data_IF_329862127726
#
_entry.id   IF_329862127726
#
_cell.length_a   1.000
_cell.length_b   1.000
_cell.length_c   1.000
_cell.angle_alpha   90.00
_cell.angle_beta   90.00
_cell.angle_gamma   90.00
#
_symmetry.space_group_name_H-M   'P 1'
#
loop_
_entity.id
_entity.type
_entity.pdbx_description
1 polymer ?
#
# COMPACT_ATOMS: atom_id res chain seq x y z
N UNK A 1 22.32 16.62 7.75
CA UNK A 1 23.96 15.84 7.56
C UNK A 1 23.57 14.78 7.36
N UNK A 2 23.60 13.65 8.44
CA UNK A 2 23.76 12.64 8.21
C UNK A 2 21.62 12.06 8.26
N UNK A 3 20.77 12.93 8.71
CA UNK A 3 19.65 12.60 8.19
C UNK A 3 19.29 12.82 7.00
N UNK A 4 19.33 13.91 6.82
CA UNK A 4 18.90 14.30 4.91
C UNK A 4 19.85 13.00 3.91
N UNK A 5 20.79 12.67 4.63
CA UNK A 5 21.41 12.05 3.25
C UNK A 5 20.74 10.31 3.24
N UNK A 6 20.61 10.00 4.70
CA UNK A 6 19.32 9.02 4.90
C UNK A 6 17.83 9.19 3.95
N UNK A 7 17.45 10.35 4.13
CA UNK A 7 16.49 10.33 4.22
C UNK A 7 16.15 10.39 2.32
N UNK A 8 17.00 11.21 1.73
CA UNK A 8 17.40 11.13 0.23
C UNK A 8 17.65 9.32 -0.21
N UNK A 9 18.80 8.98 0.30
CA UNK A 9 18.97 7.34 0.08
C UNK A 9 17.47 6.44 0.42
N UNK A 10 17.15 6.52 1.23
CA UNK A 10 15.57 5.77 1.19
C UNK A 10 14.27 6.60 -0.12
N UNK A 11 14.50 7.81 -0.29
CA UNK A 11 13.75 8.46 -1.33
C UNK A 11 14.02 7.66 -2.74
N UNK A 12 15.02 7.48 -2.78
CA UNK A 12 15.99 7.42 -4.29
C UNK A 12 15.77 5.61 -4.60
N UNK A 13 15.41 5.02 -3.44
CA UNK A 13 15.39 3.85 -3.31
C UNK A 13 13.41 3.12 -3.40
N UNK A 14 13.11 4.20 -2.57
CA UNK A 14 11.45 3.98 -2.88
C UNK A 14 11.15 4.41 -4.10
N UNK A 15 11.20 5.35 -4.86
CA UNK A 15 11.16 6.00 -6.44
C UNK A 15 11.60 4.91 -7.42
N UNK A 16 12.63 4.51 -7.20
CA UNK A 16 13.16 3.02 -8.23
C UNK A 16 12.52 1.80 -8.13
N UNK A 17 11.85 1.65 -6.98
CA UNK A 17 11.25 0.82 -6.66
C UNK A 17 9.60 0.46 -7.16
N UNK A 18 9.28 2.09 -7.25
CA UNK A 18 7.56 2.70 -7.72
C UNK A 18 7.75 2.37 -9.69
N UNK A 19 8.78 2.11 -10.23
CA UNK A 19 8.85 2.14 -11.82
C UNK A 19 8.69 0.49 -12.10
N UNK A 20 9.27 -0.06 -11.17
CA UNK A 20 9.35 -1.68 -11.16
C UNK A 20 8.11 -2.55 -10.58
N UNK A 21 7.41 -2.03 -9.80
CA UNK A 21 6.25 -2.50 -8.83
C UNK A 21 5.10 -3.41 -9.96
N UNK A 22 4.52 -4.12 -9.78
CA UNK A 22 3.16 -4.41 -10.67
C UNK A 22 2.34 -3.58 -9.98
N UNK A 23 2.21 -3.19 -8.51
CA UNK A 23 1.29 -2.68 -7.66
C UNK A 23 1.92 -2.09 -6.71
N UNK A 24 0.91 -0.71 -5.95
CA UNK A 24 2.20 -0.71 -5.14
C UNK A 24 0.70 -0.06 -4.04
N UNK A 25 1.20 -0.59 -2.32
CA UNK A 25 0.27 -0.26 -1.39
C UNK A 25 0.58 1.06 -0.55
N UNK A 26 -0.07 2.12 -0.67
CA UNK A 26 0.19 3.28 0.15
C UNK A 26 -0.40 3.20 1.53
N UNK A 27 0.57 2.73 2.77
CA UNK A 27 -0.36 2.69 3.81
C UNK A 27 -0.13 4.06 4.55
N UNK A 28 -0.81 4.15 5.27
CA UNK A 28 -1.09 5.45 5.95
C UNK A 28 -1.70 4.70 7.59
N UNK A 29 -1.49 5.88 8.22
CA UNK A 29 -1.93 5.28 9.98
C UNK A 29 -3.64 6.46 9.79
N UNK A 30 -4.07 5.26 10.14
CA UNK A 30 -5.94 5.46 10.18
C UNK A 30 -5.99 6.20 11.57
N UNK A 31 -5.08 5.93 12.70
CA UNK A 31 -5.64 6.51 13.73
C UNK A 31 -4.79 8.42 14.37
N UNK A 32 -3.40 8.24 13.28
CA UNK A 32 -3.02 9.70 13.53
C UNK A 32 -3.54 10.90 12.52
N UNK A 33 -4.36 10.19 11.49
CA UNK A 33 -5.38 10.55 10.67
C UNK A 33 -4.27 11.27 9.34
N UNK A 34 -4.77 12.00 8.29
CA UNK A 34 -3.91 12.33 7.15
C UNK A 34 -2.88 13.57 7.35
N UNK A 35 -1.63 12.77 7.55
CA UNK A 35 -0.03 13.75 7.68
C UNK A 35 0.75 14.55 6.56
N UNK A 36 0.73 15.68 6.66
CA UNK A 36 1.64 16.52 5.41
C UNK A 36 2.41 16.18 4.53
N UNK A 37 2.75 14.70 4.78
CA UNK A 37 3.99 13.69 4.12
C UNK A 37 2.77 12.92 3.44
N UNK A 38 1.78 12.74 3.67
CA UNK A 38 0.82 11.54 3.13
C UNK A 38 0.14 12.18 1.84
N UNK A 39 -0.15 13.56 2.12
CA UNK A 39 -0.42 14.83 1.08
C UNK A 39 0.98 14.77 0.06
N UNK A 40 1.99 15.13 0.01
CA UNK A 40 2.90 14.86 -0.60
C UNK A 40 3.08 13.76 -1.49
N UNK A 41 3.49 12.56 -0.43
CA UNK A 41 3.66 11.37 -1.22
C UNK A 41 2.35 10.86 -2.20
N UNK A 42 0.97 11.25 -1.70
CA UNK A 42 -0.20 11.14 -2.51
C UNK A 42 -0.33 11.39 -3.73
N UNK A 43 0.34 13.13 -4.11
CA UNK A 43 0.52 13.64 -5.57
C UNK A 43 1.43 13.03 -6.19
N UNK A 44 3.00 12.23 -5.71
CA UNK A 44 3.43 11.59 -6.56
C UNK A 44 3.53 10.26 -6.64
N UNK A 45 2.29 9.54 -6.46
CA UNK A 45 1.97 8.60 -6.42
C UNK A 45 0.99 8.39 -7.49
N UNK A 46 0.15 8.96 -7.25
CA UNK A 46 -0.89 9.64 -8.44
C UNK A 46 -0.40 9.72 -9.93
N UNK A 47 0.47 9.98 -10.02
CA UNK A 47 1.14 10.07 -11.46
C UNK A 47 2.37 8.77 -11.53
N UNK A 48 2.34 8.07 -10.89
CA UNK A 48 2.93 6.50 -10.59
C UNK A 48 2.54 6.07 -11.77
N UNK A 49 3.29 4.68 -12.77
CA UNK A 49 2.56 4.01 -13.48
C UNK A 49 1.66 2.94 -12.96
N UNK A 50 2.03 2.12 -12.18
CA UNK A 50 1.50 1.11 -11.48
C UNK A 50 0.40 1.63 -10.83
N UNK A 51 -1.02 0.56 -10.34
CA UNK A 51 -1.95 1.08 -9.29
C UNK A 51 -1.67 1.15 -8.62
N UNK A 52 -2.35 2.09 -7.41
CA UNK A 52 -2.07 2.33 -5.89
C UNK A 52 -3.09 2.11 -5.51
N UNK A 53 -2.59 1.64 -4.31
CA UNK A 53 -3.83 1.12 -3.34
C UNK A 53 -4.02 1.59 -2.11
N UNK A 54 -4.85 2.44 -1.33
CA UNK A 54 -4.28 3.74 -0.47
C UNK A 54 -4.57 2.30 0.57
N UNK A 55 -4.47 2.54 1.67
CA UNK A 55 -4.40 1.40 3.08
C UNK A 55 -4.44 2.17 4.10
N UNK A 56 -5.83 1.91 5.09
CA UNK A 56 -5.62 3.15 5.92
C UNK A 56 -5.34 1.71 7.31
N UNK A 57 -4.03 1.76 7.58
CA UNK A 57 -3.85 1.04 9.00
C UNK A 57 -4.31 1.08 10.55
N UNK A 58 -4.22 0.56 11.17
CA UNK A 58 -4.71 0.55 12.70
C UNK A 58 -6.42 1.24 13.00
N UNK A 59 -7.04 0.83 11.91
CA UNK A 59 -8.53 0.72 12.07
C UNK A 59 -9.20 -0.55 13.27
N UNK A 60 -8.97 -0.64 14.32
CA UNK A 60 -9.06 -1.68 15.10
C UNK A 60 -10.04 -1.84 15.30
N UNK A 61 -10.97 -1.25 15.03
CA UNK A 61 -12.67 -1.12 15.38
C UNK A 61 -13.55 -1.51 14.74
N UNK A 62 -13.13 -1.90 13.41
CA UNK A 62 -14.05 -2.00 12.37
C UNK A 62 -15.18 -2.96 12.62
N UNK A 63 -16.25 -2.43 12.49
CA UNK A 63 -16.53 -1.67 11.13
C UNK A 63 -17.06 -0.32 12.10
N UNK A 64 -17.57 -0.42 13.35
CA UNK A 64 -17.88 0.99 14.21
C UNK A 64 -16.96 2.28 13.46
N UNK A 65 -15.30 1.77 13.66
CA UNK A 65 -14.42 2.43 12.93
C UNK A 65 -14.45 3.21 11.97
N UNK A 66 -14.48 4.67 11.29
CA UNK A 66 -14.50 5.07 10.33
C UNK A 66 -13.77 6.41 9.68
N UNK A 67 -12.66 5.79 10.76
CA UNK A 67 -11.76 7.17 10.48
C UNK A 67 -10.51 7.01 9.46
N UNK A 68 -10.49 6.14 8.66
CA UNK A 68 -9.88 6.00 7.10
C UNK A 68 -10.99 6.62 5.93
N UNK A 69 -12.13 7.12 6.38
CA UNK A 69 -12.82 8.06 5.48
C UNK A 69 -12.27 9.26 4.73
N UNK A 70 -11.69 9.37 5.84
CA UNK A 70 -10.83 11.28 6.14
C UNK A 70 -9.69 11.00 4.83
N UNK A 71 -9.05 10.12 4.68
CA UNK A 71 -8.39 9.68 3.65
C UNK A 71 -8.68 9.92 1.72
N UNK A 72 -9.80 9.42 1.95
CA UNK A 72 -10.41 10.31 0.36
C UNK A 72 -9.78 11.57 0.12
N UNK A 73 -9.58 12.45 0.73
CA UNK A 73 -9.14 13.45 0.48
C UNK A 73 -7.16 13.74 -0.08
N UNK A 74 -6.73 12.26 -0.05
CA UNK A 74 -5.74 12.10 -1.10
C UNK A 74 -5.85 11.64 -2.24
N UNK A 75 -7.34 11.56 -2.51
CA UNK A 75 -7.43 11.44 -4.21
C UNK A 75 -6.81 10.14 -4.85
N UNK A 76 -6.11 8.95 -3.73
CA UNK A 76 -5.51 7.89 -4.18
C UNK A 76 -6.59 6.99 -5.16
N UNK A 77 -7.85 7.02 -3.90
CA UNK A 77 -8.93 6.10 -4.27
C UNK A 77 -9.64 6.18 -3.65
N UNK A 78 -10.91 4.92 -2.87
CA UNK A 78 -11.20 4.46 -2.05
C UNK A 78 -10.18 4.10 -0.93
N UNK A 79 -9.91 4.14 0.79
CA UNK A 79 -9.12 3.94 1.29
C UNK A 79 -9.30 2.78 1.97
N UNK A 80 -8.99 1.61 1.91
CA UNK A 80 -8.97 0.08 2.47
C UNK A 80 -8.48 0.29 4.05
N UNK A 81 -9.45 0.16 5.22
CA UNK A 81 -8.71 0.17 6.35
C UNK A 81 -8.69 -1.69 6.94
N UNK A 82 -7.58 -1.57 7.34
CA UNK A 82 -6.86 -2.18 8.01
C UNK A 82 -6.79 -2.28 9.52
N UNK A 83 -6.71 -3.69 10.24
CA UNK A 83 -5.86 -3.51 11.47
C UNK A 83 -5.07 -4.89 11.76
N UNK A 84 -3.91 -4.26 10.97
CA UNK A 84 -2.65 -5.05 11.24
C UNK A 84 -2.33 -6.13 12.67
N UNK A 85 -2.68 -5.71 13.67
CA UNK A 85 -2.62 -5.99 14.98
C UNK A 85 -3.87 -7.05 15.31
N UNK A 86 -5.01 -7.15 14.84
CA UNK A 86 -5.90 -8.20 14.63
C UNK A 86 -6.24 -8.83 13.55
N UNK A 87 -5.76 -8.81 12.09
CA UNK A 87 -6.02 -9.12 11.12
C UNK A 87 -7.50 -8.64 10.08
N UNK A 88 -7.97 -8.13 11.00
CA UNK A 88 -9.14 -7.61 10.19
C UNK A 88 -8.85 -6.86 8.96
N UNK A 89 -9.92 -6.77 7.82
CA UNK A 89 -9.53 -6.06 6.63
C UNK A 89 -8.20 -6.97 5.70
N UNK A 90 -7.46 -7.77 5.90
CA UNK A 90 -6.46 -8.08 5.37
C UNK A 90 -6.98 -8.83 4.11
N UNK A 91 -8.05 -9.44 4.05
CA UNK A 91 -8.57 -10.38 2.98
C UNK A 91 -9.08 -9.45 2.03
N UNK A 92 -10.24 -8.50 2.23
CA UNK A 92 -10.53 -7.44 1.28
C UNK A 92 -9.40 -7.11 0.62
N UNK A 93 -8.29 -6.36 1.32
CA UNK A 93 -6.96 -5.95 0.67
C UNK A 93 -6.48 -7.41 0.21
N UNK A 94 -6.39 -7.92 0.50
CA UNK A 94 -6.01 -9.36 -0.90
C UNK A 94 -6.65 -9.27 -1.74
N UNK A 95 -7.60 -9.12 -2.39
CA UNK A 95 -8.94 -9.63 -2.92
C UNK A 95 -8.64 -8.21 -3.54
N UNK A 96 -8.68 -6.80 -3.11
CA UNK A 96 -8.10 -5.86 -4.16
C UNK A 96 -6.82 -6.02 -4.98
N UNK A 97 -6.00 -6.28 -4.30
CA UNK A 97 -4.57 -6.25 -4.78
C UNK A 97 -4.39 -7.54 -5.99
N UNK A 98 -5.31 -8.46 -5.56
CA UNK A 98 -5.27 -9.81 -6.78
C UNK A 98 -5.90 -9.29 -8.08
N UNK A 99 -7.13 -8.22 -7.80
CA UNK A 99 -8.03 -7.58 -8.94
C UNK A 99 -6.60 -5.95 -9.76
N UNK A 100 -5.83 -5.56 -9.33
CA UNK A 100 -4.88 -4.91 -10.11
C UNK A 100 -3.75 -5.81 -10.13
N UNK A 101 -2.94 -6.62 -9.89
CA UNK A 101 -2.04 -7.54 -10.40
C UNK A 101 -2.18 -7.75 -11.71
N UNK A 102 -1.01 -8.17 -12.56
CA UNK A 102 -1.28 -8.68 -14.40
C UNK A 102 -1.95 -10.45 -13.66
N UNK A 103 -2.56 -10.52 -14.83
CA UNK A 103 -2.42 -12.45 -14.43
C UNK A 103 -1.36 -12.75 -14.51
N UNK A 104 -1.35 -13.66 -13.70
CA UNK A 104 0.10 -14.57 -13.47
C UNK A 104 0.29 -15.73 -15.23
N UNK A 105 1.34 -15.32 -15.34
CA UNK A 105 2.23 -15.81 -16.88
C UNK A 105 2.32 -17.25 -16.11
N UNK A 106 2.29 -18.50 -16.72
CA UNK A 106 2.45 -19.93 -16.37
C UNK A 106 3.74 -20.19 -16.27
N UNK A 107 4.80 -19.11 -15.99
CA UNK A 107 6.66 -19.08 -15.86
C UNK A 107 6.91 -19.38 -14.57
N UNK A 108 5.71 -19.16 -13.09
CA UNK A 108 6.46 -19.26 -12.03
C UNK A 108 6.09 -20.65 -11.87
N UNK A 109 7.28 -21.38 -12.29
CA UNK A 109 7.88 -22.84 -11.12
C UNK A 109 6.86 -23.73 -11.64
N UNK A 110 7.37 -25.07 -11.83
CA UNK A 110 6.74 -25.98 -11.79
C UNK A 110 7.98 -26.61 -10.58
N UNK A 111 7.52 -26.15 -9.45
CA UNK A 111 8.01 -26.19 -8.66
C UNK A 111 8.41 -28.41 -8.48
N UNK A 112 9.39 -28.53 -8.35
CA UNK A 112 10.17 -30.16 -8.37
C UNK A 112 9.27 -30.50 -7.22
N UNK A 113 8.70 -31.41 -7.31
CA UNK A 113 7.99 -31.88 -6.21
C UNK A 113 8.77 -33.58 -5.97
N UNK A 114 9.26 -33.02 -4.70
CA UNK A 114 10.37 -33.87 -3.93
C UNK A 114 9.50 -35.29 -3.46
N UNK A 115 9.21 -36.22 -4.11
CA UNK A 115 8.13 -37.43 -3.69
C UNK A 115 9.63 -38.11 -2.29
N UNK A 116 8.73 -38.26 -1.35
CA UNK A 116 9.49 -38.97 -0.14
C UNK A 116 9.68 -40.48 -0.56
#
# INVERSE_FOLDING_TARGET
GSQETLDVAVRSQALAAVDQADAILFLVDGKAGVHPLDQRLAELLRKAPPPVLLVANKIDNLPDDQSHHDFWSLGIGEPIPVSALSGKGSGDLLDRLLEVLPEATEEAGQGEVIRV
#
